data_IF_406661948996
#
_entry.id   IF_406661948996
#
_cell.length_a   1.000
_cell.length_b   1.000
_cell.length_c   1.000
_cell.angle_alpha   90.00
_cell.angle_beta   90.00
_cell.angle_gamma   90.00
#
_symmetry.space_group_name_H-M   'P 1'
#
loop_
_entity.id
_entity.type
_entity.pdbx_description
1 polymer ?
#
# COMPACT_ATOMS: atom_id res chain seq x y z
N UNK A 1 -14.38 -8.81 -7.74
CA UNK A 1 -13.90 -8.66 -6.50
C UNK A 1 -12.96 -7.54 -6.94
N UNK A 2 -12.81 -6.31 -5.60
CA UNK A 2 -12.00 -5.60 -5.38
C UNK A 2 -11.05 -5.80 -5.38
N UNK A 3 -10.07 -5.30 -6.58
CA UNK A 3 -8.50 -5.61 -5.87
C UNK A 3 -7.72 -5.15 -4.82
N UNK A 4 -8.43 -3.72 -4.57
CA UNK A 4 -7.62 -3.52 -3.19
C UNK A 4 -8.43 -4.53 -1.93
N UNK A 5 -9.72 -4.87 -2.17
CA UNK A 5 -9.87 -5.77 -1.23
C UNK A 5 -9.44 -7.37 -0.67
N UNK A 6 -8.99 -7.85 -2.32
CA UNK A 6 -7.92 -9.01 -1.93
C UNK A 6 -7.01 -8.40 -1.58
N UNK A 7 -5.96 -7.67 -1.79
CA UNK A 7 -4.99 -7.27 -1.03
C UNK A 7 -4.89 -7.37 0.33
N UNK A 8 -6.05 -6.29 0.84
CA UNK A 8 -6.39 -6.03 2.03
C UNK A 8 -6.26 -7.73 2.86
N UNK A 9 -7.23 -8.49 2.32
CA UNK A 9 -7.59 -10.22 2.85
C UNK A 9 -6.05 -10.26 3.27
N UNK A 10 -5.10 -10.53 1.78
CA UNK A 10 -3.78 -10.73 2.08
C UNK A 10 -2.65 -10.24 2.76
N UNK A 11 -3.23 -9.63 3.79
CA UNK A 11 -2.04 -8.72 4.08
C UNK A 11 -2.65 -8.89 5.69
N UNK A 12 -4.09 -8.87 6.04
CA UNK A 12 -4.72 -9.38 6.90
C UNK A 12 -4.03 -11.19 7.49
N UNK A 13 -4.34 -11.86 6.43
CA UNK A 13 -3.99 -12.93 6.62
C UNK A 13 -2.30 -13.41 6.38
N UNK A 14 -1.43 -12.56 6.49
CA UNK A 14 0.12 -12.14 6.55
C UNK A 14 0.87 -12.86 7.91
N UNK A 15 1.41 -13.73 8.07
CA UNK A 15 2.23 -14.18 9.46
C UNK A 15 3.62 -14.27 9.42
N UNK A 16 3.75 -14.38 8.12
CA UNK A 16 5.39 -13.92 8.07
C UNK A 16 6.31 -13.02 7.72
N UNK A 17 7.36 -13.00 7.99
CA UNK A 17 7.92 -11.30 7.47
C UNK A 17 7.67 -11.57 6.00
N UNK A 18 8.30 -12.72 5.43
CA UNK A 18 8.47 -12.39 3.63
C UNK A 18 6.86 -12.74 3.42
N UNK A 19 5.49 -12.81 3.92
CA UNK A 19 4.42 -12.95 3.22
C UNK A 19 3.92 -11.41 3.56
N UNK A 20 4.22 -10.87 4.96
CA UNK A 20 3.90 -9.39 5.07
C UNK A 20 4.82 -8.14 4.52
N UNK A 21 6.01 -8.48 4.25
CA UNK A 21 6.87 -7.70 3.04
C UNK A 21 5.75 -7.93 1.73
N UNK A 22 5.45 -9.16 1.13
CA UNK A 22 4.74 -9.21 -0.04
C UNK A 22 3.48 -8.72 -0.27
N UNK A 23 2.76 -8.37 0.52
CA UNK A 23 1.47 -8.22 0.81
C UNK A 23 1.85 -6.64 0.83
N UNK A 24 2.75 -5.89 1.79
CA UNK A 24 2.78 -4.51 1.59
C UNK A 24 3.15 -3.99 0.22
N UNK A 25 4.56 -4.81 -0.43
CA UNK A 25 4.63 -4.53 -1.86
C UNK A 25 3.61 -4.03 -2.33
N UNK A 26 2.86 -5.32 -2.67
CA UNK A 26 1.16 -5.19 -3.42
C UNK A 26 0.23 -4.10 -2.69
N UNK A 27 0.55 -4.36 -1.89
CA UNK A 27 -0.31 -3.01 -1.06
C UNK A 27 -0.11 -1.30 -1.57
N UNK A 28 1.18 -0.76 -1.31
CA UNK A 28 1.67 0.34 -2.27
C UNK A 28 1.74 0.04 -4.14
N UNK A 29 1.63 -1.62 -4.27
CA UNK A 29 1.47 -1.10 -5.85
C UNK A 29 -0.40 -0.95 -6.23
N UNK A 30 -1.15 -1.33 -5.37
CA UNK A 30 -2.28 -0.94 -6.04
C UNK A 30 -2.77 0.65 -5.47
N UNK A 31 -2.25 1.03 -4.21
CA UNK A 31 -2.12 2.62 -4.16
C UNK A 31 -2.08 3.21 -5.19
N UNK A 32 -0.31 2.95 -5.77
CA UNK A 32 -0.22 3.71 -7.00
C UNK A 32 -1.06 3.29 -8.34
N UNK A 33 -1.56 2.13 -8.69
CA UNK A 33 -2.88 1.97 -9.35
C UNK A 33 -4.21 2.77 -9.53
N UNK A 34 -4.23 2.89 -8.31
CA UNK A 34 -5.54 3.60 -7.62
C UNK A 34 -5.36 4.75 -8.12
N UNK A 35 -4.47 5.88 -7.45
CA UNK A 35 -4.15 7.18 -7.89
C UNK A 35 -3.83 7.29 -9.32
N UNK A 36 -3.10 6.43 -10.51
CA UNK A 36 -2.93 6.47 -11.87
C UNK A 36 -4.36 6.28 -12.48
N UNK A 37 -5.38 5.59 -12.00
CA UNK A 37 -6.74 5.50 -12.36
C UNK A 37 -7.58 7.10 -12.16
N UNK A 38 -7.41 7.67 -11.21
CA UNK A 38 -7.88 8.68 -11.14
C UNK A 38 -7.16 10.57 -11.02
N UNK A 39 -5.96 10.14 -11.54
CA UNK A 39 -5.08 10.98 -11.44
C UNK A 39 -5.91 12.56 -12.15
N UNK A 40 -6.69 12.45 -13.10
CA UNK A 40 -7.17 13.54 -14.07
C UNK A 40 -8.80 13.59 -13.10
N UNK A 41 -8.77 13.71 -12.05
CA UNK A 41 -10.03 13.61 -11.63
C UNK A 41 -10.55 15.24 -11.12
N UNK A 42 -11.18 15.71 -10.56
CA UNK A 42 -11.77 16.60 -10.44
C UNK A 42 -11.43 16.61 -8.86
N UNK A 43 -11.35 17.71 -8.21
CA UNK A 43 -11.51 17.98 -6.67
C UNK A 43 -10.52 18.09 -5.56
N UNK A 44 -10.62 17.93 -4.32
CA UNK A 44 -9.52 17.61 -3.33
C UNK A 44 -9.06 16.57 -3.45
N UNK A 45 -9.75 15.05 -4.16
CA UNK A 45 -9.07 14.17 -3.90
C UNK A 45 -7.89 14.33 -5.12
N UNK A 46 -7.51 15.10 -6.00
CA UNK A 46 -6.52 15.05 -7.22
C UNK A 46 -5.35 15.95 -6.32
N UNK A 47 -5.52 16.76 -5.29
CA UNK A 47 -4.47 17.37 -4.31
C UNK A 47 -4.20 15.98 -3.62
N UNK A 48 -5.17 15.53 -2.53
CA UNK A 48 -4.51 14.00 -2.10
C UNK A 48 -3.52 13.28 -2.48
N UNK A 49 -3.96 13.09 -4.57
CA UNK A 49 -2.97 11.76 -5.02
C UNK A 49 -1.61 12.32 -5.13
N UNK A 50 -1.70 13.86 -5.30
CA UNK A 50 -0.50 14.28 -5.76
C UNK A 50 0.88 14.69 -4.41
N UNK A 51 -0.15 14.70 -3.22
CA UNK A 51 0.80 14.21 -1.69
C UNK A 51 0.72 12.66 -1.39
N UNK A 52 0.17 12.10 -1.77
CA UNK A 52 0.50 10.60 -1.20
C UNK A 52 1.10 9.52 -2.52
N UNK A 53 0.88 10.26 -3.48
CA UNK A 53 1.55 9.39 -4.72
C UNK A 53 3.15 8.98 -4.31
N UNK A 54 3.97 10.36 -4.03
CA UNK A 54 5.14 10.14 -3.37
C UNK A 54 5.63 8.60 -2.77
N UNK A 55 4.56 8.79 -1.75
CA UNK A 55 4.63 8.43 -0.18
C UNK A 55 4.14 6.81 -0.78
N UNK A 56 3.62 6.50 -1.38
CA UNK A 56 3.45 5.17 -1.43
C UNK A 56 4.18 4.91 -2.78
N UNK A 57 4.97 5.18 -3.67
CA UNK A 57 6.33 5.13 -4.26
C UNK A 57 7.49 4.68 -3.72
N UNK A 58 7.55 5.82 -2.71
CA UNK A 58 8.69 5.43 -1.29
C UNK A 58 8.37 4.30 -0.77
N UNK A 59 7.27 3.78 0.02
CA UNK A 59 6.95 2.77 0.62
C UNK A 59 7.13 1.24 -0.53
N UNK A 60 7.11 1.42 -1.39
CA UNK A 60 6.79 0.27 -2.37
C UNK A 60 8.82 0.47 -2.88
N UNK A 61 9.27 0.87 -2.86
CA UNK A 61 10.79 1.54 -2.89
C UNK A 61 11.61 0.71 -2.02
N UNK A 62 11.20 1.20 -0.62
CA UNK A 62 11.59 0.87 0.42
C UNK A 62 11.70 -0.91 1.20
N UNK A 63 10.47 -1.26 0.83
CA UNK A 63 9.96 -2.97 0.84
C UNK A 63 10.45 -3.49 -0.34
N UNK A 64 10.91 -3.30 -1.75
CA UNK A 64 11.56 -3.46 -2.28
C UNK A 64 13.06 -3.93 -2.23
N UNK A 65 13.77 -3.46 -1.49
CA UNK A 65 14.83 -3.11 -0.93
C UNK A 65 14.84 -4.52 0.24
N UNK A 66 13.91 -4.45 1.05
CA UNK A 66 14.16 -5.92 1.73
C UNK A 66 14.42 -7.09 1.72
N UNK A 67 16.14 -7.39 1.97
CA UNK A 67 16.10 -8.94 1.50
C UNK A 67 15.43 -9.99 1.65
N UNK A 68 14.54 -9.61 3.26
CA UNK A 68 13.80 -11.02 2.89
C UNK A 68 12.70 -10.84 2.02
N UNK A 69 12.63 -9.78 1.07
CA UNK A 69 11.05 -9.84 0.14
C UNK A 69 11.17 -10.84 -0.86
N UNK A 70 10.14 -12.11 -0.99
CA UNK A 70 10.59 -12.84 -1.88
C UNK A 70 10.46 -11.95 -3.38
N UNK A 71 10.97 -12.91 -4.78
CA UNK A 71 11.04 -12.35 -6.02
C UNK A 71 9.51 -12.13 -6.26
N UNK A 72 9.20 -11.12 -7.21
CA UNK A 72 7.80 -11.07 -7.22
C UNK A 72 6.98 -12.20 -8.29
N UNK A 73 6.01 -12.87 -8.17
CA UNK A 73 5.52 -13.88 -8.49
C UNK A 73 4.84 -13.20 -9.82
N UNK A 74 4.51 -13.24 -10.92
CA UNK A 74 4.12 -13.04 -12.19
C UNK A 74 3.01 -13.37 -12.00
N UNK A 75 1.74 -13.35 -11.62
CA UNK A 75 0.99 -13.41 -11.82
C UNK A 75 0.35 -12.86 -13.18
N UNK A 76 -0.44 -13.88 -13.76
CA UNK A 76 -0.66 -12.84 -15.26
C UNK A 76 -1.39 -11.48 -15.67
N UNK A 77 -1.56 -11.45 -16.50
CA UNK A 77 -1.83 -10.04 -16.72
C UNK A 77 -3.08 -9.84 -15.95
N UNK A 78 -3.07 -8.88 -15.00
CA UNK A 78 -4.16 -8.16 -14.17
C UNK A 78 -4.97 -7.49 -15.08
N UNK A 79 -6.49 -8.48 -14.70
CA UNK A 79 -7.59 -8.05 -15.58
C UNK A 79 -8.08 -6.79 -15.27
N UNK A 80 -8.16 -5.95 -16.21
CA UNK A 80 -8.96 -4.24 -16.00
C UNK A 80 -9.97 -4.27 -15.95
N UNK A 81 -11.06 -5.48 -15.41
CA UNK A 81 -12.06 -5.62 -15.49
C UNK A 81 -12.86 -5.08 -14.22
N UNK A 82 -13.26 -3.76 -14.76
CA UNK A 82 -13.84 -2.75 -13.71
C UNK A 82 -15.51 -3.28 -14.10
N UNK A 83 -16.23 -3.41 -13.28
CA UNK A 83 -17.68 -3.66 -13.97
C UNK A 83 -18.14 -2.22 -13.13
N UNK A 84 -18.05 -1.69 -12.15
CA UNK A 84 -18.14 -0.35 -11.31
C UNK A 84 -17.30 0.43 -11.09
N UNK A 85 -17.02 1.49 -11.45
CA UNK A 85 -16.17 2.46 -10.80
C UNK A 85 -16.43 2.87 -9.47
N UNK A 86 -15.80 2.72 -8.73
CA UNK A 86 -15.90 3.40 -7.07
C UNK A 86 -15.88 5.25 -7.44
N UNK A 87 -16.97 5.63 -6.07
CA UNK A 87 -16.58 7.27 -6.70
C UNK A 87 -15.10 6.92 -5.93
N UNK A 88 -14.53 8.63 -6.18
CA UNK A 88 -13.45 8.97 -5.39
C UNK A 88 -13.31 8.87 -3.97
N UNK A 89 -14.53 9.23 -3.38
CA UNK A 89 -14.29 9.22 -1.73
C UNK A 89 -13.82 7.74 -1.15
N UNK A 90 -14.67 6.67 -2.19
CA UNK A 90 -14.81 5.43 -1.86
C UNK A 90 -13.42 4.88 -2.30
N UNK A 91 -12.81 5.31 -3.10
CA UNK A 91 -11.15 4.43 -3.54
C UNK A 91 -10.46 5.47 -1.87
N UNK A 92 -10.47 6.29 -1.87
CA UNK A 92 -9.82 7.06 -0.89
C UNK A 92 -9.96 6.80 0.91
N UNK A 93 -11.16 6.42 0.92
CA UNK A 93 -11.66 5.11 1.97
C UNK A 93 -10.93 4.10 1.98
N UNK A 94 -10.82 3.50 0.96
CA UNK A 94 -10.64 2.12 1.04
C UNK A 94 -8.79 2.08 0.62
N UNK A 95 -8.15 3.30 0.26
CA UNK A 95 -6.94 3.14 0.67
C UNK A 95 -6.03 3.55 1.61
N UNK A 96 -7.13 4.76 2.20
CA UNK A 96 -6.60 4.98 3.84
C UNK A 96 -6.53 3.54 4.55
N UNK A 97 -7.41 2.70 4.45
CA UNK A 97 -7.77 1.00 5.64
C UNK A 97 -6.58 0.73 4.74
N UNK A 98 -5.88 0.63 3.35
CA UNK A 98 -5.24 -0.07 3.39
C UNK A 98 -3.78 0.29 4.06
N UNK A 99 -3.81 1.62 4.35
CA UNK A 99 -2.57 2.01 4.36
C UNK A 99 -2.50 1.86 6.32
N UNK A 100 -3.13 1.86 6.60
CA UNK A 100 -3.05 1.51 7.65
C UNK A 100 -3.20 0.47 8.31
N UNK A 101 -3.53 -0.56 7.47
CA UNK A 101 -3.38 -1.96 7.70
C UNK A 101 -1.62 -2.47 7.37
N UNK A 102 -1.55 -1.83 6.42
CA UNK A 102 -0.26 -2.00 5.77
C UNK A 102 1.35 -1.35 6.72
N UNK A 103 0.62 -0.30 7.36
CA UNK A 103 1.38 0.29 8.75
C UNK A 103 1.65 -0.67 9.72
N UNK A 104 0.32 -1.02 10.52
CA UNK A 104 0.24 -1.60 11.49
C UNK A 104 1.08 -3.14 11.03
N UNK A 105 0.70 -3.92 10.02
CA UNK A 105 1.49 -5.24 9.95
C UNK A 105 2.97 -5.37 9.79
N UNK A 106 3.63 -4.05 8.98
CA UNK A 106 4.45 -3.32 8.92
C UNK A 106 5.71 -3.34 10.35
N UNK A 107 4.40 -2.90 11.16
CA UNK A 107 5.62 -2.17 12.85
C UNK A 107 5.28 -3.73 13.51
N UNK A 108 4.46 -4.71 13.03
CA UNK A 108 4.83 -5.57 13.82
C UNK A 108 5.52 -6.73 13.01
N UNK A 109 6.14 -6.69 12.24
CA UNK A 109 7.30 -7.56 11.18
C UNK A 109 8.25 -6.76 11.65
N UNK A 110 8.37 -5.72 12.30
CA UNK A 110 9.47 -4.61 12.34
C UNK A 110 10.28 -5.95 13.53
N UNK A 111 9.00 -5.87 14.46
CA UNK A 111 9.22 -6.25 16.12
C UNK A 111 9.96 -8.00 15.66
N UNK A 112 9.70 -8.58 14.98
CA UNK A 112 9.84 -10.10 14.32
C UNK A 112 11.21 -10.01 13.48
N UNK A 113 11.56 -9.20 12.45
CA UNK A 113 12.79 -9.10 11.92
C UNK A 113 14.16 -9.25 12.84
N UNK A 114 14.53 -10.28 11.69
CA UNK A 114 16.51 -10.55 12.21
C UNK A 114 17.36 -9.52 11.83
N UNK A 115 17.22 -9.50 10.79
CA UNK A 115 18.28 -8.73 10.04
C UNK A 115 17.65 -7.31 10.12
N UNK A 116 18.52 -6.32 10.10
CA UNK A 116 18.71 -4.67 10.45
C UNK A 116 18.01 -4.42 9.01
N UNK A 117 18.38 -5.16 8.35
CA UNK A 117 17.95 -4.43 6.76
C UNK A 117 16.15 -4.53 6.48
N UNK A 118 15.77 -5.83 7.02
CA UNK A 118 14.72 -6.19 6.60
C UNK A 118 13.91 -5.22 7.79
N UNK A 119 14.10 -5.00 9.18
CA UNK A 119 13.75 -4.22 10.18
C UNK A 119 13.76 -2.26 9.85
N UNK A 120 14.78 -1.96 9.16
CA UNK A 120 14.42 -0.83 8.43
C UNK A 120 13.41 -0.75 7.31
N UNK A 121 13.05 -1.70 6.69
CA UNK A 121 12.55 -1.79 5.69
C UNK A 121 11.40 -1.31 6.05
N UNK A 122 10.70 -2.30 7.02
CA UNK A 122 9.38 -2.41 7.86
C UNK A 122 8.93 -1.01 8.04
N UNK A 123 9.96 -0.36 8.93
CA UNK A 123 9.79 0.97 10.16
C UNK A 123 9.66 1.75 8.81
N UNK A 124 10.62 1.66 7.72
CA UNK A 124 10.46 2.91 7.11
C UNK A 124 8.74 2.96 6.35
N UNK A 125 8.65 1.84 5.77
CA UNK A 125 7.26 1.00 4.88
C UNK A 125 6.57 1.38 5.71
N UNK A 126 6.23 1.59 7.22
CA UNK A 126 5.11 1.43 7.77
C UNK A 126 4.90 3.55 7.77
N UNK A 127 6.21 4.15 7.79
CA UNK A 127 5.87 5.50 7.98
C UNK A 127 5.63 5.56 6.78
N UNK A 128 5.47 5.67 5.60
CA UNK A 128 5.21 5.70 4.49
C UNK A 128 3.52 5.46 4.04
N UNK A 129 3.50 4.67 4.69
CA UNK A 129 2.13 3.90 4.62
C UNK A 129 1.13 4.74 5.44
N UNK A 130 1.92 5.44 6.64
CA UNK A 130 1.02 6.73 7.49
C UNK A 130 1.26 7.29 6.76
N UNK A 131 1.93 7.65 5.92
CA UNK A 131 1.84 9.27 5.07
C UNK A 131 0.77 9.35 4.04
N UNK A 132 0.48 8.18 3.54
CA UNK A 132 -0.70 7.84 2.52
C UNK A 132 -1.78 8.05 3.31
N UNK A 133 -2.36 7.61 4.73
CA UNK A 133 -3.42 7.10 5.52
C UNK A 133 -3.28 8.71 5.47
N UNK A 134 -2.64 9.91 6.08
CA UNK A 134 -2.62 10.97 6.31
C UNK A 134 -3.44 11.46 5.22
N UNK A 135 -2.89 11.92 4.22
CA UNK A 135 -3.18 12.48 2.57
C UNK A 135 -4.78 11.88 2.45
N UNK A 136 -4.90 10.83 2.46
CA UNK A 136 -5.98 10.15 2.05
C UNK A 136 -6.85 10.55 3.16
N UNK A 137 -6.97 11.01 4.54
CA UNK A 137 -7.90 11.14 5.15
C UNK A 137 -8.06 12.50 5.56
N UNK A 138 -7.61 13.42 4.95
CA UNK A 138 -7.28 14.68 4.89
C UNK A 138 -6.72 15.49 6.73
N UNK A 139 -6.56 14.05 7.73
CA UNK A 139 -5.33 14.78 8.61
C UNK A 139 -4.26 15.01 8.58
N UNK A 140 -3.84 14.86 7.64
CA UNK A 140 -2.55 15.41 7.11
C UNK A 140 -1.90 16.37 8.40
N UNK A 141 -0.26 16.46 8.40
CA UNK A 141 0.40 16.73 9.55
C UNK A 141 0.01 18.53 10.01
#
# INVERSE_FOLDING_TARGET
MNPTHVIQQRLEEAWSLAEVLTAAYDAFDEMLSAFDRYQNGPGPFYAALIMAGPAAAGGRNTIGMAPSLPPPERDGPRSPEQVDEPSAQEVAGAVAGLAALAARKLCMAATAANSPADRSACVSGAQYADEVRAFMTGTGP
#
